data_IF_513673200933
#
_entry.id   IF_513673200933
#
_cell.length_a   1.000
_cell.length_b   1.000
_cell.length_c   1.000
_cell.angle_alpha   90.00
_cell.angle_beta   90.00
_cell.angle_gamma   90.00
#
_symmetry.space_group_name_H-M   'P 1'
#
loop_
_entity.id
_entity.type
_entity.pdbx_description
1 polymer ?
#
# COMPACT_ATOMS: atom_id res chain seq x y z
N UNK A 1 -11.71 62.64 15.63
CA UNK A 1 -11.00 63.14 14.66
C UNK A 1 -10.21 61.68 14.69
N UNK A 2 -11.10 60.82 13.83
CA UNK A 2 -10.53 59.51 13.33
C UNK A 2 -10.12 59.47 11.90
N UNK A 3 -8.98 59.48 11.64
CA UNK A 3 -8.77 59.00 10.51
C UNK A 3 -8.67 57.79 10.09
N UNK A 4 -9.48 57.47 9.20
CA UNK A 4 -9.37 55.85 8.41
C UNK A 4 -8.94 56.12 7.19
N UNK A 5 -7.76 55.35 7.58
CA UNK A 5 -6.75 54.83 6.55
C UNK A 5 -7.72 53.40 5.51
N UNK A 6 -8.23 54.02 4.41
CA UNK A 6 -8.24 52.34 3.55
C UNK A 6 -7.19 51.86 2.86
N UNK A 7 -6.72 50.65 3.34
CA UNK A 7 -5.73 49.86 2.77
C UNK A 7 -6.61 49.61 1.52
N UNK A 8 -5.77 49.43 0.21
CA UNK A 8 -6.36 49.14 -1.10
C UNK A 8 -6.25 47.66 -1.73
N UNK A 9 -6.55 47.11 -1.86
CA UNK A 9 -6.54 45.50 -2.27
C UNK A 9 -5.69 45.56 -3.55
N UNK A 10 -4.88 44.57 -3.65
CA UNK A 10 -3.76 44.70 -4.47
C UNK A 10 -4.56 44.08 -5.56
N UNK A 11 -4.83 44.26 -6.77
CA UNK A 11 -5.59 44.02 -8.31
C UNK A 11 -4.70 42.30 -8.74
N UNK A 12 -5.70 41.68 -8.37
CA UNK A 12 -5.36 40.28 -9.29
C UNK A 12 -5.13 40.39 -10.80
N UNK A 13 -4.29 40.58 -11.44
CA UNK A 13 -3.86 40.41 -12.50
C UNK A 13 -4.40 39.09 -13.57
N UNK A 14 -5.32 38.71 -14.00
CA UNK A 14 -5.84 37.74 -14.47
C UNK A 14 -5.04 37.65 -15.58
N UNK A 15 -4.32 35.89 -15.33
CA UNK A 15 -3.43 35.60 -16.28
C UNK A 15 -4.31 35.16 -18.08
N UNK A 16 -3.86 35.47 -19.45
CA UNK A 16 -4.70 34.97 -20.26
C UNK A 16 -4.24 33.27 -20.06
N UNK A 17 -5.37 32.72 -20.44
CA UNK A 17 -5.42 31.16 -20.93
C UNK A 17 -4.28 30.78 -21.89
N UNK A 18 -3.28 30.37 -21.36
CA UNK A 18 -1.99 29.34 -22.00
C UNK A 18 -2.23 28.37 -22.49
N UNK A 19 -2.49 27.96 -23.80
CA UNK A 19 -3.25 26.83 -24.28
C UNK A 19 -2.20 25.89 -23.98
N UNK A 20 -2.82 24.98 -23.48
CA UNK A 20 -2.05 24.10 -22.81
C UNK A 20 -2.46 22.75 -24.04
N UNK A 21 -0.95 22.52 -25.17
CA UNK A 21 -0.23 21.68 -25.71
C UNK A 21 -0.09 20.83 -24.81
N UNK A 22 -0.78 19.97 -23.90
CA UNK A 22 -0.39 18.40 -22.96
C UNK A 22 -0.17 17.60 -24.21
N UNK A 23 1.40 17.76 -23.81
CA UNK A 23 1.95 16.56 -24.50
C UNK A 23 1.59 15.30 -23.93
N UNK A 24 0.89 14.42 -24.85
CA UNK A 24 0.41 12.87 -24.29
C UNK A 24 1.60 12.08 -24.49
N UNK A 25 2.20 12.31 -23.32
CA UNK A 25 3.82 11.18 -23.28
C UNK A 25 2.33 10.17 -22.71
N UNK A 26 2.71 9.00 -23.81
CA UNK A 26 2.03 8.17 -23.32
C UNK A 26 2.68 7.25 -22.58
N UNK A 27 2.29 7.04 -20.86
CA UNK A 27 3.51 5.80 -20.34
C UNK A 27 3.66 4.39 -21.12
N UNK A 28 4.76 3.95 -20.61
CA UNK A 28 4.74 2.77 -21.74
C UNK A 28 3.43 1.79 -20.93
N UNK A 29 2.92 0.93 -21.85
CA UNK A 29 2.03 0.30 -21.53
C UNK A 29 2.69 -1.21 -20.64
N UNK A 30 2.06 -0.86 -19.27
CA UNK A 30 2.54 -1.31 -17.98
C UNK A 30 1.49 -2.94 -17.93
N UNK A 31 1.88 -3.95 -18.43
CA UNK A 31 1.74 -5.25 -18.45
C UNK A 31 0.86 -5.96 -17.27
N UNK A 32 -0.34 -5.72 -17.27
CA UNK A 32 -1.02 -5.91 -16.07
C UNK A 32 -0.58 -7.29 -15.47
N UNK A 33 -0.44 -7.56 -14.12
CA UNK A 33 -0.64 -8.71 -13.21
C UNK A 33 -1.45 -9.80 -13.35
N UNK A 34 -1.11 -10.93 -13.70
CA UNK A 34 -2.14 -12.27 -14.03
C UNK A 34 -2.60 -12.57 -12.44
N UNK A 35 -2.62 -11.98 -11.78
CA UNK A 35 -3.26 -12.45 -10.54
C UNK A 35 -4.50 -11.95 -10.80
N UNK A 36 -5.50 -13.24 -10.19
CA UNK A 36 -7.13 -13.32 -10.31
C UNK A 36 -7.17 -12.64 -9.44
N UNK A 37 -7.70 -11.11 -9.65
CA UNK A 37 -8.46 -9.96 -8.63
C UNK A 37 -9.90 -10.64 -7.55
N UNK A 38 -9.47 -10.15 -7.31
CA UNK A 38 -11.00 -9.93 -6.25
C UNK A 38 -11.94 -9.31 -7.09
N UNK A 39 -13.16 -9.57 -7.07
CA UNK A 39 -13.80 -8.62 -7.75
C UNK A 39 -14.84 -7.15 -6.91
N UNK A 40 -14.88 -7.31 -5.43
CA UNK A 40 -14.65 -6.84 -4.67
C UNK A 40 -16.77 -7.16 -4.23
N UNK A 41 -16.87 -6.73 -3.14
CA UNK A 41 -18.31 -6.20 -3.30
C UNK A 41 -18.69 -4.43 -2.90
N UNK A 42 -20.06 -4.44 -3.43
CA UNK A 42 -21.29 -3.51 -3.10
C UNK A 42 -20.88 -3.02 -1.71
N UNK A 43 -20.71 -1.93 -0.97
CA UNK A 43 -20.68 -1.06 -0.20
C UNK A 43 -22.02 -1.04 0.65
N UNK A 44 -22.54 -1.51 1.78
CA UNK A 44 -23.54 -1.40 2.11
C UNK A 44 -23.04 -0.54 3.19
N UNK A 45 -23.72 0.86 3.42
CA UNK A 45 -23.51 1.46 4.55
C UNK A 45 -24.04 0.76 6.38
N UNK A 46 -25.25 -0.05 5.63
CA UNK A 46 -26.12 -0.58 6.75
C UNK A 46 -25.63 -1.86 7.44
N UNK A 47 -24.48 -1.79 7.30
CA UNK A 47 -23.64 -3.45 8.13
C UNK A 47 -23.06 -2.23 9.39
N UNK A 48 -22.66 -1.11 9.03
CA UNK A 48 -22.27 -0.49 10.15
C UNK A 48 -22.96 -0.28 11.50
N UNK A 49 -24.33 0.16 11.09
CA UNK A 49 -25.41 1.03 11.55
C UNK A 49 -25.70 0.90 13.27
N UNK A 50 -25.24 -0.61 13.00
CA UNK A 50 -25.93 -1.36 14.34
C UNK A 50 -24.58 -1.69 15.05
N UNK A 51 -23.09 -1.44 14.44
CA UNK A 51 -22.19 -2.11 15.35
C UNK A 51 -21.58 -1.03 16.29
N UNK A 52 -21.74 -1.92 17.62
CA UNK A 52 -21.62 -0.90 18.88
C UNK A 52 -20.02 -2.17 19.47
N UNK A 53 -19.27 -0.96 19.62
CA UNK A 53 -17.83 -1.69 20.41
C UNK A 53 -17.68 -0.99 21.48
N UNK A 54 -17.66 -2.28 22.38
CA UNK A 54 -17.39 -1.90 24.13
C UNK A 54 -15.83 -2.05 24.54
N UNK A 55 -15.61 -1.25 24.40
CA UNK A 55 -13.88 -0.51 24.26
C UNK A 55 -13.44 -1.12 25.59
N UNK A 56 -13.60 -0.85 26.69
CA UNK A 56 -12.94 -1.86 27.76
C UNK A 56 -12.95 -3.33 27.97
N UNK A 57 -14.12 -3.78 27.50
CA UNK A 57 -14.64 -5.20 27.30
C UNK A 57 -13.41 -5.43 25.89
N UNK A 58 -12.79 -5.37 24.96
CA UNK A 58 -12.45 -5.08 24.11
C UNK A 58 -10.75 -4.96 24.54
N UNK A 59 -10.57 -4.13 25.33
CA UNK A 59 -9.16 -3.68 26.00
C UNK A 59 -8.51 -5.03 27.09
N UNK A 60 -9.78 -5.03 27.74
CA UNK A 60 -9.55 -6.35 28.73
C UNK A 60 -9.22 -7.73 28.08
N UNK A 61 -9.86 -8.07 27.07
CA UNK A 61 -9.68 -9.38 26.00
C UNK A 61 -8.38 -9.23 25.60
N UNK A 62 -8.19 -7.93 24.57
CA UNK A 62 -6.73 -8.35 24.03
C UNK A 62 -5.32 -8.03 25.63
N UNK A 63 -5.47 -7.56 26.00
CA UNK A 63 -4.02 -7.78 27.20
C UNK A 63 -4.23 -8.86 27.57
N UNK A 64 -4.92 -9.67 27.57
CA UNK A 64 -4.88 -11.23 28.02
C UNK A 64 -4.41 -12.16 26.82
N UNK A 65 -4.17 -11.92 26.06
CA UNK A 65 -4.23 -12.72 24.98
C UNK A 65 -2.58 -12.98 25.18
N UNK A 66 -1.78 -12.33 25.21
CA UNK A 66 -0.48 -13.02 25.44
C UNK A 66 -0.23 -14.00 26.00
N UNK A 67 -0.73 -13.94 27.26
CA UNK A 67 -0.70 -15.06 28.09
C UNK A 67 -1.97 -15.99 28.39
N UNK A 68 -2.39 -16.33 26.90
CA UNK A 68 -3.69 -17.22 27.02
C UNK A 68 -3.00 -18.82 26.71
N UNK A 69 -2.32 -18.42 25.58
CA UNK A 69 -1.79 -19.75 24.58
C UNK A 69 -0.50 -19.17 23.91
N UNK A 70 0.70 -19.90 24.38
CA UNK A 70 1.67 -19.66 22.97
C UNK A 70 1.44 -21.08 22.16
N UNK A 71 1.85 -21.24 20.86
CA UNK A 71 2.14 -21.89 20.14
C UNK A 71 3.80 -22.16 20.08
N UNK A 72 4.13 -23.19 20.14
CA UNK A 72 6.11 -23.77 19.89
C UNK A 72 5.95 -24.72 19.18
N UNK A 73 7.58 -25.15 19.45
CA UNK A 73 8.00 -25.94 17.94
C UNK A 73 7.82 -26.04 16.84
N UNK A 74 7.29 -27.33 16.52
CA UNK A 74 6.51 -27.21 14.93
C UNK A 74 5.59 -26.56 14.38
N UNK A 75 4.70 -26.16 15.30
CA UNK A 75 3.25 -25.41 15.32
C UNK A 75 3.72 -24.08 15.23
N UNK A 76 4.70 -23.50 15.99
CA UNK A 76 5.01 -22.20 16.28
C UNK A 76 6.11 -21.79 15.01
N UNK A 77 6.36 -22.80 13.92
CA UNK A 77 7.50 -22.67 12.88
C UNK A 77 6.51 -22.27 11.82
N UNK A 78 5.74 -23.53 11.81
CA UNK A 78 4.19 -23.52 10.87
C UNK A 78 3.75 -22.21 11.13
N UNK A 79 3.04 -21.21 11.83
CA UNK A 79 2.82 -20.50 12.11
C UNK A 79 3.35 -18.96 11.63
N UNK A 80 5.09 -18.98 11.88
CA UNK A 80 5.94 -17.95 11.75
C UNK A 80 6.34 -17.91 10.06
N UNK A 81 6.16 -19.32 9.42
CA UNK A 81 6.16 -19.36 8.05
C UNK A 81 4.87 -19.00 7.37
N UNK A 82 3.48 -18.98 7.77
CA UNK A 82 1.97 -18.26 7.48
C UNK A 82 2.07 -17.11 7.75
N UNK A 83 2.80 -16.56 8.74
CA UNK A 83 2.64 -15.01 9.09
C UNK A 83 3.42 -14.21 8.07
N UNK A 84 4.76 -14.77 7.61
CA UNK A 84 5.57 -14.51 6.63
C UNK A 84 4.87 -14.63 5.55
N UNK A 85 3.92 -15.74 5.19
CA UNK A 85 3.41 -15.54 3.59
C UNK A 85 1.99 -14.44 3.84
N UNK A 86 1.45 -13.87 4.93
CA UNK A 86 1.03 -12.56 4.87
C UNK A 86 0.94 -11.23 4.99
N UNK A 87 2.64 -11.28 5.12
CA UNK A 87 3.33 -9.76 5.35
C UNK A 87 2.65 -8.96 3.71
N UNK A 88 3.01 -8.04 3.98
CA UNK A 88 2.86 -6.86 2.96
C UNK A 88 4.41 -6.03 3.07
N UNK A 89 5.41 -6.83 2.78
CA UNK A 89 6.68 -5.90 2.56
C UNK A 89 6.95 -4.68 2.00
N UNK A 90 6.81 -3.76 3.24
CA UNK A 90 6.63 -2.19 2.72
C UNK A 90 7.73 -1.62 2.95
N UNK A 91 8.00 -0.33 2.05
CA UNK A 91 8.73 0.63 1.87
C UNK A 91 8.00 2.24 2.01
N UNK A 92 7.92 2.90 3.04
CA UNK A 92 7.32 4.03 2.67
C UNK A 92 8.24 5.33 3.26
N UNK A 93 9.56 5.27 2.49
CA UNK A 93 10.44 6.37 2.75
C UNK A 93 10.51 7.60 1.99
N UNK A 94 10.58 8.72 2.11
CA UNK A 94 9.93 10.28 1.24
C UNK A 94 11.44 9.96 0.26
N UNK A 95 12.83 9.39 0.91
CA UNK A 95 14.02 8.68 0.15
C UNK A 95 14.19 7.67 -0.56
N UNK A 96 12.89 6.79 -0.71
CA UNK A 96 12.92 5.85 -1.91
C UNK A 96 13.50 5.92 -2.81
N UNK A 97 13.71 4.75 -3.58
CA UNK A 97 14.44 4.59 -4.95
C UNK A 97 14.44 3.35 -5.77
N UNK A 98 14.28 3.34 -6.85
CA UNK A 98 13.86 1.97 -7.63
C UNK A 98 15.18 1.42 -6.84
N UNK A 99 15.95 1.56 -7.52
CA UNK A 99 17.36 0.65 -6.17
C UNK A 99 17.11 0.20 -4.85
N UNK A 100 16.72 0.57 -3.98
CA UNK A 100 15.89 0.16 -3.01
C UNK A 100 14.71 -0.96 -3.09
N UNK A 101 13.61 -0.17 -3.77
CA UNK A 101 12.57 -0.93 -4.20
C UNK A 101 12.84 -2.53 -4.85
N UNK A 102 14.01 -2.77 -5.98
CA UNK A 102 14.43 -3.70 -6.38
C UNK A 102 15.19 -4.78 -5.13
N UNK A 103 15.97 -3.88 -4.08
CA UNK A 103 15.95 -5.13 -3.04
C UNK A 103 15.23 -5.39 -2.18
N UNK A 104 14.12 -4.84 -2.13
CA UNK A 104 12.94 -5.32 -1.29
C UNK A 104 11.85 -5.93 -1.76
N UNK A 105 12.07 -5.87 -3.34
CA UNK A 105 11.74 -7.24 -4.23
C UNK A 105 12.49 -8.60 -4.19
N UNK A 106 13.52 -8.35 -4.45
CA UNK A 106 14.65 -9.83 -3.67
C UNK A 106 14.78 -10.40 -2.46
N UNK A 107 14.11 -9.69 -1.52
CA UNK A 107 13.72 -9.94 -0.16
C UNK A 107 12.00 -10.69 -0.26
N UNK A 108 11.52 -9.74 -1.09
CA UNK A 108 10.34 -10.53 -1.22
C UNK A 108 9.69 -11.91 -1.61
N UNK A 109 10.64 -12.13 -2.66
CA UNK A 109 10.84 -13.24 -3.57
C UNK A 109 11.61 -14.77 -2.63
N UNK A 110 12.63 -14.38 -1.89
CA UNK A 110 13.48 -15.12 -1.11
C UNK A 110 13.64 -14.40 0.37
N UNK A 111 12.53 -14.65 1.58
CA UNK A 111 12.09 -14.12 2.58
C UNK A 111 12.82 -14.63 3.60
N UNK A 112 13.43 -15.97 3.26
CA UNK A 112 13.98 -16.84 4.30
C UNK A 112 15.25 -17.30 3.57
N UNK A 113 16.05 -17.79 4.22
CA UNK A 113 17.59 -18.33 3.97
C UNK A 113 17.20 -19.99 3.51
N UNK A 114 18.34 -20.45 2.50
CA UNK A 114 17.99 -21.30 1.75
C UNK A 114 17.85 -22.54 2.96
N UNK A 115 19.10 -22.63 3.89
CA UNK A 115 19.30 -23.75 4.59
C UNK A 115 17.72 -23.86 5.81
N UNK A 116 17.49 -22.71 5.71
CA UNK A 116 16.17 -22.88 7.07
C UNK A 116 14.56 -23.49 5.84
N UNK A 117 15.05 -23.83 4.62
CA UNK A 117 13.71 -23.46 3.59
C UNK A 117 13.91 -24.86 3.66
N UNK A 118 15.28 -25.47 3.63
CA UNK A 118 15.49 -27.00 3.47
C UNK A 118 15.16 -27.89 4.60
N UNK A 119 15.71 -27.27 5.90
CA UNK A 119 15.56 -27.94 7.16
C UNK A 119 13.56 -27.60 7.29
N UNK A 120 13.04 -27.27 6.89
CA UNK A 120 11.63 -26.90 7.06
C UNK A 120 11.12 -27.94 5.76
N UNK A 121 11.81 -28.44 4.85
CA UNK A 121 11.25 -29.36 3.37
C UNK A 121 10.51 -28.75 3.25
N UNK A 122 10.57 -27.31 2.56
CA UNK A 122 9.45 -26.52 1.74
C UNK A 122 10.54 -26.24 0.76
N UNK A 123 11.55 -26.78 0.34
CA UNK A 123 12.43 -26.31 -1.24
C UNK A 123 11.37 -26.27 -2.27
N UNK A 124 10.56 -27.34 -2.53
CA UNK A 124 9.95 -27.16 -3.58
C UNK A 124 8.99 -26.46 -3.85
N UNK A 125 8.30 -25.80 -2.18
CA UNK A 125 7.80 -24.52 -2.31
C UNK A 125 7.92 -23.66 -1.50
N UNK A 126 9.36 -22.80 -1.51
CA UNK A 126 9.82 -21.88 -0.91
C UNK A 126 8.89 -20.59 -0.81
N UNK A 127 7.99 -20.16 0.58
CA UNK A 127 7.73 -19.28 0.58
C UNK A 127 7.67 -18.09 0.06
N UNK A 128 7.08 -17.08 -0.13
CA UNK A 128 7.02 -15.49 -0.66
C UNK A 128 6.26 -14.60 0.30
N UNK A 129 6.78 -13.74 0.54
CA UNK A 129 5.66 -12.87 1.35
C UNK A 129 4.27 -12.16 0.44
N UNK A 130 3.50 -11.90 0.87
CA UNK A 130 1.97 -11.71 0.89
C UNK A 130 1.97 -10.39 -0.81
N UNK A 131 2.71 -9.27 0.00
CA UNK A 131 2.57 -8.87 -1.23
C UNK A 131 4.12 -7.78 -0.96
N UNK A 132 4.22 -6.77 -1.92
CA UNK A 132 5.31 -5.74 -1.63
C UNK A 132 4.47 -4.21 -1.62
N UNK A 133 4.16 -3.40 -0.32
CA UNK A 133 3.75 -1.92 -0.52
C UNK A 133 4.83 -1.14 -0.60
N UNK A 134 4.50 -0.13 -1.68
CA UNK A 134 5.38 1.27 -1.59
C UNK A 134 4.17 2.64 -1.86
N UNK A 135 4.98 3.35 -2.01
CA UNK A 135 4.30 4.69 -2.68
C UNK A 135 3.73 4.68 -3.95
N UNK A 136 3.10 5.69 -4.65
CA UNK A 136 2.35 5.52 -6.04
C UNK A 136 3.32 5.16 -6.91
N UNK A 137 4.06 6.46 -6.59
CA UNK A 137 5.66 6.94 -7.39
C UNK A 137 6.95 5.13 -7.65
N UNK A 138 6.38 4.43 -7.12
CA UNK A 138 7.66 3.31 -6.85
C UNK A 138 6.51 2.04 -7.26
N UNK A 139 5.49 2.12 -7.57
CA UNK A 139 4.56 0.84 -8.20
C UNK A 139 5.29 0.30 -9.30
N UNK A 140 5.40 1.13 -10.30
CA UNK A 140 6.34 0.49 -11.77
C UNK A 140 7.43 0.05 -11.36
N UNK A 141 8.67 0.43 -10.72
CA UNK A 141 9.40 -0.25 -10.33
C UNK A 141 9.83 -1.44 -9.85
N UNK A 142 8.21 -1.33 -8.68
CA UNK A 142 7.90 -2.37 -7.78
C UNK A 142 7.31 -3.92 -8.85
N UNK A 143 6.33 -3.56 -9.65
CA UNK A 143 5.64 -4.38 -11.02
C UNK A 143 7.30 -5.18 -11.41
N UNK A 144 7.69 -3.83 -12.11
CA UNK A 144 9.25 -4.54 -13.28
C UNK A 144 10.06 -5.52 -12.24
N UNK A 145 10.16 -5.33 -11.01
CA UNK A 145 11.28 -6.22 -9.78
C UNK A 145 10.38 -7.71 -9.67
N UNK A 146 9.50 -7.26 -8.92
CA UNK A 146 8.46 -8.35 -9.23
C UNK A 146 8.06 -9.04 -10.26
N UNK A 147 8.25 -8.78 -11.36
CA UNK A 147 7.79 -9.94 -12.96
C UNK A 147 7.91 -11.56 -12.73
N UNK A 148 7.35 -11.81 -12.96
CA UNK A 148 7.31 -13.27 -12.90
C UNK A 148 6.99 -14.38 -11.31
N UNK A 149 7.34 -13.28 -10.47
CA UNK A 149 7.48 -13.80 -8.98
C UNK A 149 6.05 -14.19 -8.52
N UNK A 150 4.50 -13.77 -9.05
CA UNK A 150 3.64 -14.06 -8.20
C UNK A 150 3.04 -13.30 -7.16
N UNK A 151 4.12 -12.07 -6.94
CA UNK A 151 4.44 -11.43 -5.88
C UNK A 151 2.82 -9.89 -6.00
N UNK A 152 1.83 -9.77 -5.50
CA UNK A 152 1.13 -8.44 -6.19
C UNK A 152 1.93 -7.23 -5.69
N UNK A 153 1.38 -6.36 -6.04
CA UNK A 153 2.11 -4.98 -5.47
C UNK A 153 1.12 -4.20 -5.08
N UNK A 154 1.01 -3.36 -3.21
CA UNK A 154 -0.03 -2.88 -3.10
C UNK A 154 0.75 -1.66 -3.04
N UNK A 155 -0.22 -0.59 -3.27
CA UNK A 155 0.23 1.46 -2.86
C UNK A 155 -0.60 1.52 -2.10
N UNK A 156 0.20 2.66 -1.31
CA UNK A 156 -0.61 3.09 -0.55
C UNK A 156 -1.16 4.46 -1.34
N UNK A 157 -2.11 4.88 -0.81
CA UNK A 157 -2.80 6.37 -1.94
C UNK A 157 -3.81 6.95 -0.86
N UNK A 158 -4.56 7.94 -1.48
CA UNK A 158 -5.42 8.89 -0.54
C UNK A 158 -5.03 9.79 -0.14
N UNK A 159 -3.54 10.14 -0.24
CA UNK A 159 -2.83 11.40 0.71
C UNK A 159 -2.55 10.40 2.20
N UNK A 160 -1.94 9.35 2.14
CA UNK A 160 -1.08 8.52 3.27
C UNK A 160 -0.05 9.36 3.32
N UNK A 161 -0.14 9.40 4.70
CA UNK A 161 -0.50 8.93 5.73
C UNK A 161 -2.11 9.60 6.59
N UNK A 162 -1.80 10.67 6.34
CA UNK A 162 -3.15 11.61 7.01
C UNK A 162 -4.04 11.56 6.47
N UNK A 163 -4.60 11.61 5.27
CA UNK A 163 -5.67 11.29 4.11
C UNK A 163 -6.42 13.06 4.20
N UNK A 164 -5.56 13.94 4.67
CA UNK A 164 -5.66 15.05 4.60
C UNK A 164 -6.25 15.47 3.03
N UNK A 165 -6.10 14.48 2.17
CA UNK A 165 -6.16 15.99 0.93
C UNK A 165 -7.80 16.03 0.21
N UNK A 166 -7.75 17.06 -0.50
CA UNK A 166 -9.26 16.93 -1.26
C UNK A 166 -9.57 15.87 -1.93
N UNK A 167 -10.87 15.12 -1.95
CA UNK A 167 -11.33 14.28 -2.40
C UNK A 167 -10.87 13.56 -3.80
N UNK A 168 -10.96 14.87 -5.07
CA UNK A 168 -10.39 14.80 -6.68
C UNK A 168 -9.19 14.32 -6.55
N UNK A 169 -8.01 14.88 -5.78
CA UNK A 169 -6.97 14.23 -5.92
C UNK A 169 -6.41 12.85 -4.87
N UNK A 170 -7.16 12.06 -4.08
CA UNK A 170 -6.97 11.10 -3.73
C UNK A 170 -7.47 10.33 -4.50
N UNK A 171 -8.42 10.32 -5.36
CA UNK A 171 -8.98 9.29 -6.24
C UNK A 171 -8.07 9.43 -7.46
N UNK A 172 -7.30 10.59 -7.75
CA UNK A 172 -6.44 10.85 -8.95
C UNK A 172 -5.15 10.01 -8.75
N UNK A 173 -4.92 9.90 -7.26
CA UNK A 173 -4.00 9.12 -6.71
C UNK A 173 -3.67 7.54 -6.70
N UNK A 174 -5.26 7.06 -6.71
CA UNK A 174 -5.49 5.87 -6.91
C UNK A 174 -5.31 5.26 -8.62
N UNK A 175 -6.21 6.27 -9.27
CA UNK A 175 -5.86 5.88 -10.69
C UNK A 175 -4.63 5.72 -10.91
N UNK A 176 -3.84 6.70 -10.52
CA UNK A 176 -2.70 6.51 -11.02
C UNK A 176 -1.63 5.31 -10.63
N UNK A 177 -2.14 5.14 -9.42
CA UNK A 177 -1.20 3.57 -8.63
C UNK A 177 -1.73 2.54 -9.57
N UNK A 178 -3.29 2.69 -9.85
CA UNK A 178 -3.96 1.48 -10.67
C UNK A 178 -2.99 1.39 -11.84
N UNK A 179 -3.20 2.86 -12.87
CA UNK A 179 -2.42 2.87 -14.19
C UNK A 179 -0.63 1.99 -14.05
N UNK A 180 -0.03 2.61 -13.28
CA UNK A 180 1.20 2.10 -13.31
C UNK A 180 1.02 0.59 -12.30
N UNK A 181 -0.04 -0.35 -12.09
CA UNK A 181 -0.17 -1.72 -12.03
C UNK A 181 0.03 -2.11 -11.02
N UNK A 182 -0.38 -1.37 -9.90
CA UNK A 182 -0.86 -1.92 -9.11
C UNK A 182 -1.64 -2.60 -8.56
N UNK A 183 -1.75 -3.45 -7.94
CA UNK A 183 -2.68 -4.98 -7.62
C UNK A 183 -4.06 -4.54 -6.26
N UNK A 184 -3.43 -3.90 -5.47
CA UNK A 184 -3.91 -3.67 -4.12
C UNK A 184 -3.43 -2.45 -4.29
N UNK A 185 -4.37 -1.37 -2.98
CA UNK A 185 -4.64 0.14 -2.69
C UNK A 185 -5.41 0.40 -1.26
N UNK A 186 -3.88 0.69 -0.95
CA UNK A 186 -4.02 1.06 0.95
C UNK A 186 -4.75 2.26 1.12
N UNK A 187 -5.39 2.56 2.05
CA UNK A 187 -6.49 3.52 2.18
C UNK A 187 -6.67 4.09 3.82
#
# INVERSE_FOLDING_TARGET
DRMKTHAAKPDLKTHPPGGDQATKTSLPAVTRPTHPRNAGTELHMDWFETVQVNLSATERRTATLGGRRTVKKTYQAAWLVKALQCIDLTTLSGDDTPGRVHRLAAKARRPLRADIVEALGLSDTPPKVGAVCVYPTMVAPAVKALEGSGIPVASVATGFPTGLTPLPQRLAEIRYAVDMGADEIDI
#
